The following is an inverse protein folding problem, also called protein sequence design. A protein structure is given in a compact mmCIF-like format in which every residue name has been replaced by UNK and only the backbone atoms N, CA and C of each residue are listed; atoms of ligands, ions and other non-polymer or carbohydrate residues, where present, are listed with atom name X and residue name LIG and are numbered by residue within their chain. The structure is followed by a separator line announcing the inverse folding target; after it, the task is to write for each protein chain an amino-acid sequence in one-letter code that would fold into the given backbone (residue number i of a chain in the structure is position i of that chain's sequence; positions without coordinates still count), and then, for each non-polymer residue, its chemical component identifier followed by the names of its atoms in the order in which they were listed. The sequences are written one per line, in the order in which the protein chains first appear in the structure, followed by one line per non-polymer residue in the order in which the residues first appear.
data_IF_340002750087
#
_entry.id   IF_340002750087
#
_cell.length_a   1.000
_cell.length_b   1.000
_cell.length_c   1.000
_cell.angle_alpha   90.00
_cell.angle_beta   90.00
_cell.angle_gamma   90.00
#
_symmetry.space_group_name_H-M   'P 1'
#
loop_
_entity.id
_entity.type
_entity.pdbx_description
1 polymer ?
#
# COMPACT_ATOMS: atom_id res chain seq x y z
N UNK A 1 -32.15 6.54 22.07
CA UNK A 1 -31.10 6.51 22.73
C UNK A 1 -29.54 5.65 22.00
N UNK A 2 -28.60 6.33 22.20
CA UNK A 2 -27.51 6.13 21.61
C UNK A 2 -26.41 5.69 22.56
N UNK A 3 -26.59 3.95 22.37
CA UNK A 3 -25.90 3.19 23.48
C UNK A 3 -24.14 3.23 22.59
N UNK A 4 -23.54 4.46 23.35
CA UNK A 4 -22.15 4.38 23.21
C UNK A 4 -21.53 3.59 24.02
N UNK A 5 -20.62 2.68 23.54
CA UNK A 5 -19.80 1.53 23.80
C UNK A 5 -18.81 2.30 24.17
N UNK A 6 -18.55 3.03 25.39
CA UNK A 6 -17.13 3.14 26.25
C UNK A 6 -16.33 1.62 26.26
N UNK A 7 -15.86 1.21 24.97
CA UNK A 7 -14.66 0.46 24.74
C UNK A 7 -13.21 1.28 24.91
N UNK A 8 -12.76 1.49 25.87
CA UNK A 8 -11.31 2.29 26.14
C UNK A 8 -10.55 1.08 25.28
N UNK A 9 -10.00 1.91 24.02
CA UNK A 9 -9.51 1.63 22.98
C UNK A 9 -7.98 1.94 23.61
N UNK A 10 -7.27 1.17 24.13
CA UNK A 10 -5.85 1.40 24.11
C UNK A 10 -5.32 1.76 23.47
N UNK A 11 -5.44 1.96 22.18
CA UNK A 11 -5.05 2.35 20.78
C UNK A 11 -5.36 3.65 20.35
N UNK A 12 -4.51 4.68 20.33
CA UNK A 12 -5.09 5.96 19.74
C UNK A 12 -4.36 6.09 18.46
N UNK A 13 -4.64 7.22 17.32
CA UNK A 13 -3.85 7.53 16.17
C UNK A 13 -4.45 9.25 16.17
N UNK A 14 -3.23 9.70 16.50
CA UNK A 14 -3.45 11.62 16.25
C UNK A 14 -2.99 11.43 14.31
N UNK A 15 -3.81 11.77 13.78
CA UNK A 15 -3.08 12.97 12.20
C UNK A 15 -2.23 13.67 12.68
N UNK A 16 -0.66 13.09 11.81
CA UNK A 16 0.17 14.65 12.41
C UNK A 16 -0.10 15.33 10.45
N UNK A 17 0.81 14.46 9.31
CA UNK A 17 0.29 15.77 7.78
C UNK A 17 0.20 14.98 7.00
N UNK A 18 0.14 15.52 5.52
CA UNK A 18 0.04 14.78 4.39
C UNK A 18 1.30 15.22 3.73
N UNK A 19 1.73 14.58 2.89
CA UNK A 19 2.86 14.26 1.66
C UNK A 19 2.10 13.90 0.66
N UNK A 20 2.07 15.00 -0.61
CA UNK A 20 1.59 14.73 -2.29
C UNK A 20 0.86 15.67 -2.60
N UNK A 21 0.39 15.64 -3.87
CA UNK A 21 -0.54 16.27 -4.69
C UNK A 21 -0.45 15.30 -5.79
N UNK A 22 -1.94 16.07 -6.88
CA UNK A 22 -1.70 15.46 -7.74
C UNK A 22 -0.85 16.13 -8.66
N UNK A 23 0.35 15.45 -9.45
CA UNK A 23 1.20 15.92 -10.50
C UNK A 23 1.45 14.95 -11.37
N UNK A 24 1.95 15.04 -12.63
CA UNK A 24 2.17 14.40 -13.65
C UNK A 24 3.97 13.55 -13.62
N UNK A 25 4.31 14.84 -12.90
CA UNK A 25 6.06 14.68 -12.83
C UNK A 25 6.53 15.94 -11.45
N UNK A 26 7.71 15.71 -11.19
CA UNK A 26 8.61 16.19 -10.00
C UNK A 26 7.49 16.37 -8.49
N UNK A 27 7.41 17.66 -7.94
CA UNK A 27 6.66 17.19 -6.15
C UNK A 27 5.42 16.79 -6.91
N UNK A 28 4.96 15.98 -6.75
CA UNK A 28 3.65 15.41 -6.33
C UNK A 28 3.49 13.77 -7.30
N UNK A 29 2.52 13.34 -6.95
CA UNK A 29 1.96 11.48 -7.54
C UNK A 29 1.25 12.17 -8.60
N UNK A 30 0.89 10.62 -9.19
CA UNK A 30 0.05 10.32 -10.44
C UNK A 30 -0.43 9.31 -10.04
N UNK A 31 -1.74 8.64 -9.87
CA UNK A 31 -2.55 7.65 -9.52
C UNK A 31 -1.14 6.97 -8.36
N UNK A 32 -1.19 6.56 -7.46
CA UNK A 32 0.10 6.54 -6.54
C UNK A 32 -0.73 4.82 -6.41
N UNK A 33 0.47 3.49 -6.76
CA UNK A 33 -0.61 2.50 -6.30
C UNK A 33 0.16 1.74 -4.97
N UNK A 34 1.21 1.89 -4.89
CA UNK A 34 2.06 1.29 -3.40
C UNK A 34 3.33 2.70 -3.14
N UNK A 35 4.14 2.14 -2.31
CA UNK A 35 5.59 2.92 -1.70
C UNK A 35 6.00 2.42 -0.68
N UNK A 36 7.26 2.79 -0.50
CA UNK A 36 8.51 2.18 0.35
C UNK A 36 8.85 2.87 1.11
N UNK A 37 9.92 2.73 2.18
CA UNK A 37 10.45 3.52 2.83
C UNK A 37 11.87 3.02 2.38
N UNK A 38 13.32 4.07 2.57
CA UNK A 38 14.10 3.98 2.83
C UNK A 38 14.55 4.60 4.31
N UNK A 39 16.00 4.55 3.79
CA UNK A 39 16.13 5.44 5.29
C UNK A 39 16.50 6.81 5.53
N UNK A 40 16.35 7.71 6.83
CA UNK A 40 16.30 9.12 6.49
C UNK A 40 14.73 9.59 6.06
N UNK A 41 13.89 8.69 5.96
CA UNK A 41 12.26 9.21 6.05
C UNK A 41 12.02 9.76 4.44
N UNK A 42 12.87 8.79 3.64
CA UNK A 42 12.99 8.86 1.82
C UNK A 42 11.90 7.69 2.19
N UNK A 43 11.03 8.36 0.85
CA UNK A 43 9.74 7.58 0.57
C UNK A 43 9.87 7.63 -1.54
N UNK A 44 9.41 6.49 -1.64
CA UNK A 44 9.58 5.95 -3.01
C UNK A 44 8.02 5.77 -3.48
N UNK A 45 8.23 6.85 -4.08
CA UNK A 45 6.19 6.45 -4.05
C UNK A 45 5.60 6.33 -5.94
N UNK A 46 5.66 4.44 -6.11
CA UNK A 46 4.83 4.31 -7.17
C UNK A 46 3.98 4.84 -7.73
N UNK A 47 3.91 5.17 -9.09
CA UNK A 47 2.85 5.95 -9.84
C UNK A 47 2.91 5.08 -10.73
N UNK A 48 1.04 5.14 -11.17
CA UNK A 48 0.76 4.13 -12.48
C UNK A 48 -0.23 5.33 -13.29
N UNK A 49 -0.19 5.56 -14.15
CA UNK A 49 -0.78 6.64 -14.97
C UNK A 49 -1.64 5.63 -16.05
N UNK A 50 -2.48 6.67 -16.81
CA UNK A 50 -3.14 5.80 -17.05
C UNK A 50 -3.34 5.60 -19.03
N UNK A 51 -3.17 4.76 -19.85
CA UNK A 51 -3.09 4.50 -20.79
C UNK A 51 -3.38 5.52 -22.06
N UNK A 52 -3.34 6.34 -21.97
CA UNK A 52 -3.93 7.24 -23.09
C UNK A 52 -2.56 8.71 -22.18
N UNK A 53 -2.56 8.66 -21.57
CA UNK A 53 -1.26 9.78 -20.32
C UNK A 53 -0.18 8.76 -19.60
N UNK A 54 0.46 8.16 -20.27
CA UNK A 54 1.38 7.34 -19.55
C UNK A 54 2.69 8.41 -19.16
N UNK A 55 3.11 9.71 -19.41
CA UNK A 55 4.00 10.15 -18.87
C UNK A 55 3.87 10.25 -17.29
N UNK A 56 2.79 9.99 -16.61
CA UNK A 56 2.63 9.49 -15.15
C UNK A 56 2.91 8.46 -14.66
N UNK A 57 3.97 7.72 -15.36
CA UNK A 57 4.31 6.34 -14.83
C UNK A 57 5.51 6.18 -14.44
N UNK A 58 6.08 6.95 -13.17
CA UNK A 58 7.74 6.73 -12.80
C UNK A 58 7.06 6.33 -11.31
N UNK A 59 8.25 6.32 -10.12
CA UNK A 59 8.81 6.31 -9.26
C UNK A 59 9.37 7.96 -8.68
N UNK A 60 8.32 8.31 -8.17
CA UNK A 60 8.78 9.58 -7.23
C UNK A 60 9.53 9.26 -6.01
N UNK A 61 10.84 9.90 -5.55
CA UNK A 61 11.28 9.84 -4.83
C UNK A 61 11.33 11.49 -3.71
N UNK A 62 10.59 11.11 -2.96
CA UNK A 62 10.61 12.57 -1.91
C UNK A 62 10.46 11.94 -0.29
N UNK A 63 11.31 12.74 0.41
CA UNK A 63 11.02 12.87 1.91
C UNK A 63 9.65 12.95 2.79
N UNK A 64 9.32 12.06 3.79
CA UNK A 64 7.89 13.01 4.40
C UNK A 64 7.63 14.26 4.75
N UNK A 65 8.67 15.05 4.95
CA UNK A 65 8.52 16.21 4.85
C UNK A 65 8.55 17.04 3.54
N UNK A 66 8.62 16.21 2.38
CA UNK A 66 8.23 16.54 1.08
C UNK A 66 8.88 17.79 0.22
N UNK A 67 10.19 17.03 0.48
CA UNK A 67 11.60 17.13 -0.08
C UNK A 67 11.58 16.15 -1.31
N UNK A 68 11.42 17.27 -2.12
CA UNK A 68 11.46 16.31 -3.55
C UNK A 68 13.34 15.93 -3.74
N UNK A 69 12.94 14.83 -4.27
CA UNK A 69 14.77 14.55 -4.25
C UNK A 69 14.82 14.14 -5.61
N UNK A 70 14.20 13.26 -6.53
CA UNK A 70 14.69 12.78 -8.13
C UNK A 70 13.25 12.03 -8.34
N UNK A 71 12.90 11.33 -9.64
CA UNK A 71 12.00 10.42 -10.24
C UNK A 71 13.03 9.88 -11.38
N UNK A 72 12.56 8.31 -11.12
CA UNK A 72 12.85 7.33 -12.72
C UNK A 72 12.01 6.28 -12.67
N UNK A 73 12.20 5.70 -13.94
CA UNK A 73 11.50 5.06 -14.39
C UNK A 73 10.34 5.73 -15.76
N UNK A 74 9.62 4.52 -16.28
CA UNK A 74 9.33 5.29 -17.50
C UNK A 74 8.13 4.40 -17.95
N UNK A 75 7.04 5.15 -18.42
CA UNK A 75 6.34 3.94 -19.27
C UNK A 75 6.93 3.43 -20.78
N UNK A 76 6.62 2.11 -20.84
CA UNK A 76 7.08 0.80 -21.69
C UNK A 76 7.38 -0.39 -21.12
N UNK A 77 8.24 -1.07 -22.38
CA UNK A 77 8.17 -2.82 -22.05
C UNK A 77 10.19 -2.86 -22.00
N UNK A 78 10.70 -1.82 -21.97
CA UNK A 78 12.44 -1.95 -21.96
C UNK A 78 12.45 -1.91 -20.55
N UNK A 79 14.32 -1.86 -20.43
CA UNK A 79 15.03 -2.10 -19.08
C UNK A 79 14.26 -0.64 -18.23
N UNK A 80 14.00 -0.64 -17.23
CA UNK A 80 13.80 0.73 -16.49
C UNK A 80 12.23 1.03 -16.85
N UNK A 81 11.57 0.81 -17.44
CA UNK A 81 9.92 1.16 -18.23
C UNK A 81 9.12 0.06 -16.85
N UNK A 82 7.97 0.58 -17.04
CA UNK A 82 6.65 -0.28 -16.42
C UNK A 82 5.35 0.02 -17.58
N UNK A 83 4.68 -0.71 -17.10
CA UNK A 83 2.94 -0.69 -18.35
C UNK A 83 2.62 -0.62 -17.06
N UNK A 84 1.75 -1.36 -16.00
CA UNK A 84 1.11 -1.84 -15.26
C UNK A 84 1.95 -1.69 -13.76
N UNK A 85 2.72 -0.95 -13.02
CA UNK A 85 3.25 -1.60 -11.87
C UNK A 85 1.85 -1.35 -10.70
N UNK A 86 2.41 -2.38 -9.90
CA UNK A 86 1.53 -2.67 -8.45
C UNK A 86 1.83 -2.54 -7.11
N UNK A 87 3.07 -2.94 -7.20
CA UNK A 87 4.02 -2.98 -5.77
C UNK A 87 5.26 -2.53 -5.99
N UNK A 88 6.05 -2.07 -4.91
CA UNK A 88 7.24 -1.66 -4.53
C UNK A 88 7.55 -2.28 -3.09
N UNK A 89 9.15 -2.97 -2.83
CA UNK A 89 9.80 -3.28 -1.71
C UNK A 89 11.31 -2.76 -2.13
N UNK A 90 11.09 -3.30 -0.85
CA UNK A 90 12.97 -2.79 -0.90
C UNK A 90 13.89 -4.46 0.04
N UNK A 91 14.89 -4.45 -0.52
CA UNK A 91 15.84 -5.21 0.15
C UNK A 91 16.78 -4.55 1.33
N UNK A 92 17.58 -5.38 1.80
CA UNK A 92 18.34 -4.85 3.05
C UNK A 92 19.58 -3.69 2.82
N UNK A 93 19.54 -3.88 1.26
CA UNK A 93 20.59 -2.84 0.83
C UNK A 93 19.91 -1.46 0.08
N UNK A 94 18.61 -1.55 0.04
CA UNK A 94 17.69 -0.42 -0.16
C UNK A 94 17.27 -0.46 -1.69
N UNK A 95 17.61 -1.87 -2.27
CA UNK A 95 17.16 -1.58 -3.74
C UNK A 95 15.83 -1.65 -4.34
N UNK A 96 15.36 -1.38 -5.20
CA UNK A 96 13.73 -1.67 -5.18
C UNK A 96 13.54 -2.66 -6.21
N UNK A 97 12.16 -3.51 -5.69
CA UNK A 97 11.50 -4.73 -6.33
C UNK A 97 10.49 -3.84 -6.60
N UNK A 98 9.82 -4.32 -7.92
CA UNK A 98 8.95 -3.69 -8.50
C UNK A 98 8.16 -4.37 -9.22
N UNK A 99 6.84 -5.14 -9.08
CA UNK A 99 5.79 -6.07 -9.73
C UNK A 99 5.12 -5.24 -10.93
N UNK A 100 5.22 -5.62 -11.49
CA UNK A 100 4.18 -4.98 -13.14
C UNK A 100 3.63 -5.77 -13.43
N UNK A 101 2.05 -5.95 -13.52
CA UNK A 101 1.13 -6.97 -13.98
C UNK A 101 0.58 -7.23 -15.43
N UNK A 102 1.19 -6.22 -15.86
CA UNK A 102 1.07 -6.58 -17.51
C UNK A 102 2.16 -6.86 -17.96
N UNK A 103 3.45 -6.67 -17.65
CA UNK A 103 4.71 -7.16 -18.12
C UNK A 103 4.79 -8.80 -17.39
N UNK A 104 4.27 -9.11 -15.99
CA UNK A 104 3.82 -10.29 -15.42
C UNK A 104 5.67 -10.34 -15.03
N UNK A 105 6.30 -9.20 -14.45
CA UNK A 105 7.77 -9.39 -14.16
C UNK A 105 7.97 -8.45 -12.97
N UNK A 106 9.16 -8.56 -12.04
CA UNK A 106 9.87 -8.02 -11.25
C UNK A 106 10.74 -7.21 -11.67
N UNK A 107 10.88 -6.05 -12.04
CA UNK A 107 12.27 -5.54 -11.78
C UNK A 107 12.62 -4.82 -10.82
N UNK A 108 14.13 -4.90 -10.85
CA UNK A 108 14.87 -4.46 -9.47
C UNK A 108 15.96 -2.87 -10.29
N UNK A 109 15.32 -2.30 -9.09
CA UNK A 109 16.54 -0.83 -9.43
C UNK A 109 17.52 -0.59 -7.81
N UNK A 110 18.76 0.19 -8.08
CA UNK A 110 19.04 0.51 -6.96
C UNK A 110 17.99 1.69 -6.67
N UNK A 111 18.76 2.51 -4.89
CA UNK A 111 17.91 3.49 -4.47
C UNK A 111 18.12 4.57 -5.09
N UNK A 112 19.07 4.91 -5.87
CA UNK A 112 19.39 5.93 -6.83
C UNK A 112 18.88 6.49 -8.69
N UNK A 113 18.20 4.84 -8.34
CA UNK A 113 17.06 4.99 -9.73
C UNK A 113 17.65 3.98 -10.88
N UNK A 114 19.13 3.58 -10.45
CA UNK A 114 19.71 2.79 -12.01
C UNK A 114 19.05 1.43 -11.76
N UNK A 115 18.76 1.38 -12.98
CA UNK A 115 18.10 -0.70 -13.59
C UNK A 115 19.08 -1.38 -13.57
N UNK A 116 18.99 -2.27 -12.36
CA UNK A 116 19.45 -3.49 -11.91
C UNK A 116 20.10 -4.68 -13.06
N UNK A 117 18.63 -5.07 -12.66
CA UNK A 117 17.92 -6.46 -12.94
C UNK A 117 16.44 -6.36 -13.58
N UNK A 118 16.11 -7.69 -14.49
CA UNK A 118 14.55 -7.92 -14.15
C UNK A 118 14.43 -9.42 -14.26
N UNK A 119 13.48 -10.36 -13.80
CA UNK A 119 13.14 -11.38 -13.65
C UNK A 119 11.65 -11.88 -13.90
N UNK A 120 11.04 -13.15 -14.13
CA UNK A 120 9.99 -13.73 -14.22
C UNK A 120 9.47 -13.34 -15.42
N UNK A 121 8.19 -14.40 -15.72
CA UNK A 121 8.37 -14.91 -17.09
C UNK A 121 6.13 -15.06 -16.83
N UNK A 122 5.66 -14.74 -18.47
CA UNK A 122 4.33 -15.04 -17.69
C UNK A 122 3.78 -16.55 -18.19
N UNK A 123 3.24 -17.13 -17.37
CA UNK A 123 2.68 -18.41 -17.00
C UNK A 123 2.01 -18.52 -15.64
N UNK A 124 1.59 -20.25 -15.54
CA UNK A 124 1.32 -20.86 -14.35
C UNK A 124 2.05 -21.62 -13.83
N UNK A 125 3.10 -21.66 -14.44
CA UNK A 125 4.25 -22.70 -13.82
C UNK A 125 5.35 -22.34 -12.22
N UNK A 126 5.91 -23.46 -11.85
CA UNK A 126 6.49 -22.58 -11.09
C UNK A 126 8.16 -21.66 -11.21
N UNK A 127 7.67 -20.44 -11.19
CA UNK A 127 8.07 -19.23 -11.17
C UNK A 127 7.70 -18.44 -12.40
N UNK A 128 6.50 -18.96 -13.32
CA UNK A 128 5.98 -18.14 -13.88
C UNK A 128 4.84 -17.40 -13.02
N UNK A 129 4.74 -15.87 -13.81
CA UNK A 129 3.86 -15.11 -12.80
C UNK A 129 2.64 -14.95 -14.00
N UNK A 130 1.20 -14.55 -13.27
CA UNK A 130 0.10 -13.85 -14.00
C UNK A 130 -0.67 -13.03 -13.20
N UNK A 131 -0.16 -11.50 -13.41
CA UNK A 131 -0.52 -10.56 -12.66
C UNK A 131 -0.30 -10.25 -11.42
N UNK A 132 1.49 -10.33 -10.87
CA UNK A 132 1.77 -10.15 -10.02
C UNK A 132 1.61 -8.65 -9.44
N UNK A 133 1.17 -8.89 -8.25
CA UNK A 133 0.11 -7.76 -7.51
C UNK A 133 0.81 -7.44 -6.14
N UNK A 134 0.84 -7.67 -4.82
CA UNK A 134 2.15 -7.17 -3.86
C UNK A 134 3.18 -8.18 -3.82
N UNK A 135 3.77 -7.06 -3.32
CA UNK A 135 4.97 -7.96 -2.66
C UNK A 135 5.74 -7.36 -1.58
N UNK A 136 6.59 -8.21 -1.21
CA UNK A 136 7.44 -8.27 0.25
C UNK A 136 8.52 -8.82 0.38
N UNK A 137 9.62 -8.85 1.25
CA UNK A 137 11.23 -8.71 1.14
C UNK A 137 11.01 -9.22 2.92
N UNK A 138 11.78 -10.65 2.98
CA UNK A 138 11.79 -10.71 4.47
C UNK A 138 13.22 -10.22 5.05
N UNK A 139 13.49 -9.92 6.24
CA UNK A 139 14.51 -10.05 6.78
C UNK A 139 15.65 -10.87 6.11
N UNK A 140 15.26 -12.17 6.18
CA UNK A 140 16.64 -13.44 5.41
C UNK A 140 16.06 -12.90 3.68
N UNK A 141 15.69 -11.90 2.96
CA UNK A 141 16.02 -11.40 1.73
C UNK A 141 15.32 -12.43 0.99
N UNK A 142 13.79 -12.87 1.62
CA UNK A 142 12.68 -13.87 0.78
C UNK A 142 11.99 -13.13 0.00
N UNK A 143 11.86 -12.83 -1.02
CA UNK A 143 10.67 -12.54 -1.78
C UNK A 143 9.37 -12.63 -1.88
N UNK A 144 8.47 -12.36 -1.36
CA UNK A 144 6.73 -12.85 -1.48
C UNK A 144 6.63 -11.99 -2.48
N UNK A 145 5.80 -13.02 -3.71
CA UNK A 145 5.28 -12.52 -4.62
C UNK A 145 3.77 -12.90 -4.95
N UNK A 146 2.63 -11.80 -4.65
CA UNK A 146 1.19 -12.21 -4.56
C UNK A 146 1.13 -12.57 -6.39
N UNK A 147 1.17 -13.69 -6.86
CA UNK A 147 0.48 -14.30 -8.31
C UNK A 147 -0.84 -13.80 -8.19
N UNK A 148 -1.61 -12.53 -8.69
CA UNK A 148 -2.99 -12.63 -8.47
C UNK A 148 -3.69 -13.50 -8.99
N UNK A 149 -3.37 -13.52 -10.55
CA UNK A 149 -4.46 -14.50 -11.72
C UNK A 149 -3.85 -16.22 -11.05
N UNK A 150 -2.99 -16.41 -10.89
CA UNK A 150 -2.94 -17.50 -10.36
C UNK A 150 -3.60 -18.04 -8.96
N UNK A 151 -3.80 -17.47 -8.27
CA UNK A 151 -4.50 -17.61 -6.69
C UNK A 151 -3.92 -18.05 -5.67
N UNK A 152 -2.13 -17.75 -6.12
CA UNK A 152 -1.46 -18.24 -5.17
C UNK A 152 0.01 -17.13 -4.52
N UNK A 153 0.61 -17.38 -3.88
CA UNK A 153 1.78 -16.49 -3.34
C UNK A 153 2.92 -17.17 -3.96
N UNK A 154 3.99 -16.97 -4.20
CA UNK A 154 5.47 -17.74 -4.35
C UNK A 154 6.61 -16.85 -3.63
N UNK A 155 7.35 -17.44 -3.41
CA UNK A 155 8.64 -16.96 -2.74
C UNK A 155 9.85 -17.47 -3.70
N UNK A 156 10.68 -16.41 -3.48
CA UNK A 156 11.77 -16.19 -4.42
C UNK A 156 13.16 -16.09 -3.88
N UNK A 157 14.29 -15.90 -4.49
CA UNK A 157 15.74 -15.36 -3.71
C UNK A 157 15.19 -13.67 -4.41
N UNK A 158 16.15 -13.10 -4.24
CA UNK A 158 16.89 -11.73 -4.54
C UNK A 158 16.64 -11.78 -6.25
N UNK A 159 17.33 -12.90 -6.65
CA UNK A 159 17.75 -12.85 -8.08
C UNK A 159 16.62 -13.47 -8.73
N UNK A 160 15.46 -13.90 -8.52
CA UNK A 160 14.18 -14.25 -8.91
C UNK A 160 14.55 -16.12 -8.95
N UNK A 161 15.03 -16.38 -8.04
CA UNK A 161 15.06 -17.68 -8.43
C UNK A 161 13.55 -18.58 -7.37
N UNK A 162 13.13 -19.69 -7.97
CA UNK A 162 11.96 -19.93 -7.29
C UNK A 162 12.44 -20.77 -6.35
N UNK A 163 11.78 -20.72 -4.70
CA UNK A 163 12.07 -21.03 -3.57
C UNK A 163 10.66 -22.01 -2.84
N UNK A 164 9.41 -21.75 -3.59
CA UNK A 164 8.53 -22.11 -3.20
C UNK A 164 6.92 -21.24 -3.87
N UNK A 165 5.78 -22.23 -3.06
CA UNK A 165 4.59 -21.56 -3.18
C UNK A 165 3.53 -22.07 -2.23
N UNK A 166 2.23 -21.31 -2.19
CA UNK A 166 0.98 -21.36 -1.41
C UNK A 166 0.24 -20.87 -2.17
N UNK A 167 -0.92 -21.23 -1.61
CA UNK A 167 -2.38 -21.31 -1.99
C UNK A 167 -3.00 -21.31 -3.43
N UNK A 168 -4.08 -21.52 -3.73
CA UNK A 168 -4.67 -22.06 -4.42
C UNK A 168 -5.71 -21.41 -5.28
N UNK A 169 -6.90 -21.41 -6.24
CA UNK A 169 -7.97 -20.66 -6.21
C UNK A 169 -9.09 -21.42 -5.47
N UNK A 170 -9.85 -20.54 -4.79
CA UNK A 170 -11.20 -21.31 -4.11
C UNK A 170 -11.46 -19.46 -2.65
N UNK A 171 -12.49 -20.25 -1.69
CA UNK A 171 -12.66 -19.31 -0.74
C UNK A 171 -12.35 -20.13 0.91
N UNK A 172 -11.87 -21.25 0.74
CA UNK A 172 -11.66 -21.91 1.63
C UNK A 172 -10.50 -21.39 2.56
N UNK A 173 -10.09 -22.12 3.57
CA UNK A 173 -8.95 -21.64 4.33
C UNK A 173 -7.86 -21.99 3.08
N UNK A 174 -6.47 -21.15 2.90
CA UNK A 174 -5.42 -21.25 1.92
C UNK A 174 -5.58 -21.00 0.84
N UNK A 175 -6.93 -21.03 0.38
CA UNK A 175 -7.51 -20.72 -0.94
C UNK A 175 -7.35 -19.52 -0.98
N UNK A 176 -7.31 -18.95 -2.23
CA UNK A 176 -7.78 -17.21 -2.58
C UNK A 176 -8.69 -16.94 -4.21
N UNK A 177 -8.89 -15.74 -3.81
CA UNK A 177 -9.92 -15.26 -5.05
C UNK A 177 -9.26 -13.88 -5.53
N UNK A 178 -8.27 -13.77 -6.48
CA UNK A 178 -7.65 -12.63 -6.90
C UNK A 178 -6.80 -11.99 -5.74
N UNK A 179 -5.96 -12.59 -4.66
CA UNK A 179 -5.34 -12.13 -3.65
C UNK A 179 -4.89 -10.64 -4.28
N UNK A 180 -4.55 -9.65 -3.17
CA UNK A 180 -3.61 -8.81 -3.99
C UNK A 180 -2.58 -7.88 -3.26
N UNK A 181 -2.49 -7.62 -1.87
CA UNK A 181 -1.53 -7.23 -1.07
C UNK A 181 -1.21 -7.90 -0.41
N UNK A 182 -0.15 -7.58 0.39
CA UNK A 182 0.85 -8.65 1.50
C UNK A 182 1.55 -7.86 2.48
N UNK A 183 1.82 -7.96 3.45
CA UNK A 183 2.36 -7.62 4.27
C UNK A 183 2.88 -8.96 5.28
N UNK A 184 4.52 -8.58 5.88
CA UNK A 184 4.33 -9.35 6.69
C UNK A 184 4.94 -8.84 8.18
N UNK A 185 4.62 -9.75 9.37
CA UNK A 185 4.54 -9.47 10.56
C UNK A 185 5.89 -10.33 11.06
N UNK A 186 6.15 -9.30 12.17
CA UNK A 186 7.30 -9.88 12.95
C UNK A 186 7.61 -10.89 13.32
N UNK A 187 6.66 -11.38 13.94
CA UNK A 187 6.75 -12.55 13.43
C UNK A 187 7.17 -13.72 13.19
N UNK A 188 7.57 -13.01 11.99
CA UNK A 188 7.61 -13.66 10.47
C UNK A 188 6.10 -14.24 9.65
N UNK A 189 4.78 -13.88 9.96
CA UNK A 189 3.77 -14.31 9.62
C UNK A 189 3.70 -13.61 8.38
N UNK A 190 3.08 -13.97 7.33
CA UNK A 190 2.51 -13.38 5.96
C UNK A 190 1.38 -13.44 6.03
N UNK A 191 0.88 -11.96 5.68
CA UNK A 191 -0.76 -11.90 5.96
C UNK A 191 -1.16 -11.22 4.23
N UNK A 192 -2.19 -11.80 3.81
CA UNK A 192 -2.22 -11.87 2.32
C UNK A 192 -3.77 -11.10 2.22
N UNK A 193 -3.92 -10.21 1.35
CA UNK A 193 -5.24 -9.17 1.29
C UNK A 193 -5.52 -10.45 0.40
N UNK A 194 -7.04 -11.22 0.49
CA UNK A 194 -7.70 -11.76 -0.05
C UNK A 194 -8.99 -11.34 -1.27
N UNK A 195 -8.62 -10.31 -1.83
CA UNK A 195 -8.98 -9.55 -2.26
C UNK A 195 -10.79 -9.32 -2.94
N UNK A 196 -10.88 -10.94 -3.88
CA UNK A 196 -12.15 -10.92 -4.04
C UNK A 196 -13.15 -11.48 -3.00
N UNK A 197 -12.51 -12.11 -2.26
CA UNK A 197 -12.96 -12.99 -1.09
C UNK A 197 -13.29 -11.79 0.19
N UNK A 198 -13.18 -11.12 0.35
CA UNK A 198 -13.26 -9.49 1.25
C UNK A 198 -12.81 -10.22 2.47
N UNK A 199 -11.45 -10.47 2.74
CA UNK A 199 -10.59 -11.02 3.58
C UNK A 199 -9.24 -10.89 3.88
N UNK A 200 -8.89 -10.72 4.69
CA UNK A 200 -7.12 -11.09 5.25
C UNK A 200 -6.90 -12.77 5.94
N UNK A 201 -5.78 -12.99 4.85
CA UNK A 201 -5.44 -14.94 5.38
C UNK A 201 -3.77 -14.38 6.06
N UNK A 202 -3.73 -15.42 7.12
CA UNK A 202 -2.44 -15.43 7.83
C UNK A 202 -1.97 -16.76 7.44
N UNK A 203 -0.80 -16.79 7.54
CA UNK A 203 0.03 -18.02 7.21
C UNK A 203 1.65 -17.91 7.87
N UNK A 204 1.69 -18.78 8.05
CA UNK A 204 3.39 -19.48 8.32
C UNK A 204 4.24 -18.58 7.12
N UNK A 205 5.87 -18.32 7.46
CA UNK A 205 7.21 -18.21 6.47
C UNK A 205 6.91 -19.33 5.43
N UNK A 206 6.68 -20.40 6.03
CA UNK A 206 6.82 -21.59 4.85
C UNK A 206 5.03 -21.74 4.03
N UNK A 207 4.04 -21.20 4.25
CA UNK A 207 3.21 -21.01 3.35
C UNK A 207 1.51 -21.83 4.52
N UNK A 208 1.95 -22.26 5.22
CA UNK A 208 0.87 -22.74 6.24
C UNK A 208 -0.17 -21.76 6.73
N UNK A 209 -1.24 -22.21 6.69
CA UNK A 209 -2.62 -21.22 6.55
C UNK A 209 -2.61 -21.60 8.13
N UNK A 210 -3.25 -20.42 8.96
CA UNK A 210 -3.00 -19.95 10.62
C UNK A 210 -4.24 -19.61 10.55
N UNK A 211 -4.93 -18.20 10.04
CA UNK A 211 -6.07 -17.70 10.19
C UNK A 211 -6.64 -16.58 9.06
N UNK A 212 -7.91 -16.56 9.24
CA UNK A 212 -8.64 -15.45 8.09
C UNK A 212 -9.24 -14.73 9.36
N UNK A 213 -9.31 -13.31 8.68
CA UNK A 213 -9.49 -12.05 9.54
C UNK A 213 -10.82 -11.43 8.56
N UNK A 214 -12.12 -10.99 8.84
CA UNK A 214 -13.12 -10.08 8.04
C UNK A 214 -13.53 -11.20 7.26
N UNK A 215 -15.16 -10.31 6.64
CA UNK A 215 -15.79 -11.07 5.97
C UNK A 215 -16.25 -9.61 4.52
N UNK A 216 -17.03 -10.30 3.84
CA UNK A 216 -17.85 -9.68 2.92
C UNK A 216 -18.58 -7.91 3.77
N UNK A 217 -18.34 -6.61 3.58
CA UNK A 217 -19.34 -6.36 4.02
C UNK A 217 -19.10 -4.14 4.38
N UNK A 218 -19.45 -3.84 5.32
CA UNK A 218 -18.87 -2.26 5.09
C UNK A 218 -19.33 -1.75 6.84
N UNK A 219 -19.26 -3.07 7.64
CA UNK A 219 -19.23 -2.83 9.33
C UNK A 219 -18.06 -3.11 9.72
N UNK A 220 -18.10 -3.09 11.22
CA UNK A 220 -16.93 -3.33 11.70
C UNK A 220 -16.09 -5.06 11.52
N UNK A 221 -15.10 -5.05 11.45
CA UNK A 221 -14.85 -6.02 10.81
C UNK A 221 -15.31 -6.69 9.80
N UNK A 222 -15.72 -5.87 8.74
CA UNK A 222 -16.36 -6.40 7.40
C UNK A 222 -15.38 -5.45 6.13
N UNK A 223 -14.80 -6.13 5.21
CA UNK A 223 -14.46 -5.43 4.03
C UNK A 223 -14.95 -5.72 3.04
N UNK A 224 -14.46 -4.75 1.86
CA UNK A 224 -14.77 -4.66 0.43
C UNK A 224 -13.76 -4.53 -0.49
N UNK A 225 -13.26 -5.41 -0.96
CA UNK A 225 -11.97 -5.33 -1.73
C UNK A 225 -10.52 -4.88 -1.02
N UNK A 226 -9.85 -5.15 0.08
CA UNK A 226 -9.55 -5.12 0.58
C UNK A 226 -8.09 -5.38 0.02
N UNK A 227 -7.20 -4.04 -0.52
CA UNK A 227 -5.63 -4.00 -1.16
C UNK A 227 -4.25 -4.07 -0.20
N UNK A 228 -4.73 -3.23 0.86
CA UNK A 228 -3.27 -3.47 1.04
C UNK A 228 -3.20 -3.63 3.11
N UNK A 229 -2.47 -4.60 3.20
CA UNK A 229 -2.01 -4.84 4.43
C UNK A 229 -0.99 -5.04 4.98
N UNK A 230 -0.43 -4.36 6.03
CA UNK A 230 0.37 -4.22 7.18
C UNK A 230 0.28 -4.55 8.71
N UNK A 231 1.49 -4.94 9.00
CA UNK A 231 1.81 -5.20 10.46
C UNK A 231 2.19 -4.24 11.29
N UNK A 232 2.04 -3.80 12.28
CA UNK A 232 3.27 -2.69 13.02
C UNK A 232 3.98 -4.08 14.17
N UNK A 233 5.02 -3.57 15.20
CA UNK A 233 5.72 -4.06 16.28
C UNK A 233 4.78 -4.68 17.21
N UNK A 234 3.65 -4.22 17.73
CA UNK A 234 2.58 -4.76 18.30
C UNK A 234 1.83 -5.75 17.70
N UNK A 235 2.33 -6.04 16.71
CA UNK A 235 0.89 -6.56 15.88
C UNK A 235 -0.15 -6.92 15.69
N UNK A 236 -0.41 -5.42 15.64
CA UNK A 236 -1.22 -4.39 15.16
C UNK A 236 -1.79 -4.89 13.27
N UNK A 237 -2.83 -5.32 12.94
CA UNK A 237 -3.30 -5.42 11.51
C UNK A 237 -3.97 -3.71 11.01
N UNK A 238 -3.12 -3.34 9.92
CA UNK A 238 -3.57 -2.31 9.34
C UNK A 238 -3.66 -2.97 7.89
N UNK A 239 -5.17 -2.32 7.74
CA UNK A 239 -6.31 -2.92 6.23
C UNK A 239 -6.78 -1.68 5.36
N UNK A 240 -5.97 -1.13 4.01
CA UNK A 240 -6.52 -0.55 3.06
C UNK A 240 -7.83 -1.29 2.78
N UNK A 241 -9.03 -1.08 3.54
CA UNK A 241 -10.43 -1.48 2.96
C UNK A 241 -11.05 -0.62 1.90
N UNK A 242 -10.46 -0.65 0.78
CA UNK A 242 -10.17 -0.21 -0.51
C UNK A 242 -11.69 0.15 -1.10
N UNK A 243 -12.60 -0.17 -1.30
CA UNK A 243 -13.79 0.22 -1.74
C UNK A 243 -14.72 0.79 -0.38
N UNK A 244 -14.29 0.52 0.52
CA UNK A 244 -15.35 1.49 1.76
C UNK A 244 -14.85 2.68 2.37
N UNK A 245 -13.72 3.06 1.45
CA UNK A 245 -12.52 4.25 1.84
C UNK A 245 -12.43 4.49 3.11
N UNK A 246 -11.72 3.93 3.63
CA UNK A 246 -10.77 3.86 4.95
C UNK A 246 -10.19 2.54 5.32
N UNK A 247 -9.09 3.02 6.61
CA UNK A 247 -8.56 1.49 7.08
C UNK A 247 -8.94 1.41 8.32
N UNK A 248 -9.29 -0.15 8.12
CA UNK A 248 -9.34 -0.80 9.86
C UNK A 248 -8.35 -1.29 10.47
N UNK A 249 -8.28 -1.22 11.32
CA UNK A 249 -7.33 -1.62 12.56
C UNK A 249 -7.44 -2.42 13.13
N UNK A 250 -7.38 -3.85 13.32
CA UNK A 250 -7.40 -4.91 14.50
C UNK A 250 -5.94 -5.36 15.30
N UNK A 251 -6.06 -6.15 15.79
CA UNK A 251 -5.08 -6.64 17.01
C UNK A 251 -4.58 -7.82 16.82
N UNK A 252 -3.82 -8.45 17.04
CA UNK A 252 -3.27 -9.68 16.64
C UNK A 252 -4.03 -10.59 16.73
N UNK A 253 -5.57 -10.90 17.47
CA UNK A 253 -5.97 -11.88 17.47
C UNK A 253 -7.39 -11.54 16.03
N UNK A 254 -7.41 -10.38 15.06
CA UNK A 254 -8.27 -10.38 14.40
C UNK A 254 -9.90 -8.94 15.11
N UNK A 255 -9.40 -8.70 16.07
CA UNK A 255 -10.65 -8.31 16.60
C UNK A 255 -10.38 -6.63 16.28
N UNK A 256 -11.39 -6.12 15.92
CA UNK A 256 -11.58 -4.59 15.70
C UNK A 256 -11.18 -3.88 17.06
N UNK A 257 -9.99 -3.05 16.63
CA UNK A 257 -9.65 -1.66 17.52
C UNK A 257 -10.01 -0.13 17.29
N UNK A 258 -9.64 -0.13 15.92
CA UNK A 258 -9.64 0.79 15.35
C UNK A 258 -10.14 1.32 13.74
N UNK A 259 -10.64 2.69 13.58
CA UNK A 259 -10.73 2.45 12.20
C UNK A 259 -9.93 3.58 11.79
N UNK A 260 -9.70 4.53 10.57
CA UNK A 260 -9.43 5.15 10.06
C UNK A 260 -10.28 5.96 8.85
N UNK A 261 -10.52 7.27 8.44
CA UNK A 261 -11.30 7.76 7.06
C UNK A 261 -10.86 8.84 7.23
N UNK A 262 -9.41 9.02 7.30
CA UNK A 262 -9.01 10.45 6.68
C UNK A 262 -9.16 11.89 7.49
N UNK A 263 -7.99 12.52 7.71
CA UNK A 263 -7.92 13.52 8.30
C UNK A 263 -7.27 15.00 7.59
N UNK A 264 -7.24 15.11 6.36
CA UNK A 264 -6.06 15.97 5.29
C UNK A 264 -6.29 16.92 5.48
N UNK A 265 -4.89 17.91 5.99
CA UNK A 265 -4.99 19.17 6.04
C UNK A 265 -3.83 19.08 4.62
N UNK A 266 -4.42 20.28 3.80
CA UNK A 266 -2.92 20.39 2.68
C UNK A 266 -2.22 20.13 2.60
N UNK A 267 -0.99 19.38 2.23
CA UNK A 267 0.57 19.22 2.34
C UNK A 267 1.20 20.80 1.54
N UNK A 268 2.39 20.80 2.40
CA UNK A 268 3.12 22.05 1.72
C UNK A 268 2.95 21.90 -0.05
N UNK A 269 3.75 20.74 -1.06
CA UNK A 269 3.23 20.76 -2.16
C UNK A 269 1.52 21.36 -2.99
N UNK A 270 0.48 20.95 -2.39
CA UNK A 270 -0.84 21.04 -2.25
C UNK A 270 -0.80 22.88 -1.47
N UNK A 271 -0.83 23.61 -0.99
CA UNK A 271 -0.19 24.80 -0.38
C UNK A 271 -0.02 25.18 -2.07
N UNK A 272 1.55 25.51 -2.36
CA UNK A 272 1.95 25.90 -2.94
C UNK A 272 1.71 25.62 -4.61
N UNK A 273 0.99 25.11 -5.43
CA UNK A 273 0.33 24.69 -6.49
C UNK A 273 -1.48 25.05 -6.00
N UNK A 274 -1.72 25.01 -4.91
CA UNK A 274 -2.98 26.11 -5.03
C UNK A 274 -2.73 27.70 -4.96
N UNK A 275 -1.97 28.16 -4.28
CA UNK A 275 -1.18 29.48 -4.00
C UNK A 275 -0.84 29.96 -5.97
N UNK A 276 -0.52 29.03 -6.79
CA UNK A 276 0.32 29.53 -8.08
C UNK A 276 -1.40 29.82 -8.63
N UNK A 277 -2.61 29.36 -8.58
CA UNK A 277 -3.93 29.35 -9.61
C UNK A 277 -4.97 29.66 -8.41
N UNK A 278 -5.66 31.26 -8.34
CA UNK A 278 -6.53 31.74 -7.78
C UNK A 278 -7.87 30.94 -8.70
N UNK A 279 -7.56 30.56 -9.40
CA UNK A 279 -8.88 29.45 -9.80
C UNK A 279 -9.70 28.54 -9.19
N UNK A 280 -8.26 27.73 -9.12
CA UNK A 280 -8.32 26.58 -8.10
C UNK A 280 -8.67 26.66 -6.66
N UNK A 281 -8.62 27.91 -6.07
CA UNK A 281 -8.47 28.49 -4.66
C UNK A 281 -10.24 28.61 -4.71
N UNK A 282 -10.69 29.31 -5.56
CA UNK A 282 -12.01 29.14 -5.69
C UNK A 282 -13.04 28.13 -5.56
N UNK A 283 -12.45 27.41 -6.89
CA UNK A 283 -13.01 26.36 -6.50
C UNK A 283 -13.26 25.35 -5.95
N UNK A 284 -11.95 25.09 -4.90
CA UNK A 284 -12.06 24.79 -3.78
C UNK A 284 -12.59 24.98 -2.75
N UNK A 285 -12.60 26.46 -2.47
CA UNK A 285 -13.65 26.99 -1.86
C UNK A 285 -14.90 26.80 -1.84
N UNK A 286 -15.98 26.81 -2.98
CA UNK A 286 -16.87 26.29 -3.14
C UNK A 286 -17.27 24.68 -3.18
N UNK A 287 -15.92 23.61 -3.22
CA UNK A 287 -16.37 22.37 -2.96
C UNK A 287 -16.65 22.38 -1.46
N UNK A 288 -15.71 22.82 -0.70
CA UNK A 288 -15.66 22.87 0.73
C UNK A 288 -16.76 23.59 1.32
N UNK A 289 -17.45 24.25 0.97
CA UNK A 289 -18.61 25.31 1.33
C UNK A 289 -19.83 24.32 0.85
N UNK A 290 -19.91 23.23 0.01
CA UNK A 290 -20.53 21.90 0.03
C UNK A 290 -20.50 21.49 0.91
N UNK A 291 -19.60 20.22 0.70
CA UNK A 291 -18.87 19.68 1.92
C UNK A 291 -17.65 19.94 2.63
N UNK A 292 -17.71 20.27 3.88
CA UNK A 292 -16.30 20.63 5.00
C UNK A 292 -15.63 19.49 5.03
N UNK A 293 -15.71 18.00 4.70
CA UNK A 293 -15.02 16.85 4.76
C UNK A 293 -14.52 16.66 3.65
N UNK A 294 -14.90 17.17 2.38
CA UNK A 294 -14.20 16.90 0.94
C UNK A 294 -13.57 16.17 0.43
N UNK A 295 -11.97 17.34 1.29
CA UNK A 295 -11.20 17.02 1.54
C UNK A 295 -10.16 16.15 2.19
N UNK A 296 -10.99 15.51 3.59
CA UNK A 296 -10.31 14.77 4.20
C UNK A 296 -10.36 13.96 4.59
N UNK A 297 -11.42 13.20 3.61
CA UNK A 297 -11.50 11.70 3.37
C UNK A 297 -10.82 10.81 2.57
N UNK A 298 -10.49 9.64 3.31
CA UNK A 298 -9.50 8.66 2.17
C UNK A 298 -10.51 9.06 0.81
N UNK A 299 -10.33 8.63 0.04
CA UNK A 299 -10.80 7.68 -1.49
C UNK A 299 -9.88 6.74 -2.69
N UNK A 300 -10.49 5.87 -2.02
CA UNK A 300 -9.96 4.80 -2.83
C UNK A 300 -8.32 4.35 -1.89
N UNK A 301 -8.09 4.21 -0.26
CA UNK A 301 -6.98 3.68 0.03
C UNK A 301 -6.28 2.61 -0.22
N UNK A 302 -5.56 1.96 -1.04
CA UNK A 302 -4.81 1.05 -1.76
C UNK A 302 -3.63 0.36 -0.78
N UNK A 303 -2.31 1.13 -0.32
CA UNK A 303 -1.94 0.90 0.39
C UNK A 303 -1.23 1.47 2.46
N UNK A 304 -1.07 0.39 3.06
CA UNK A 304 -0.77 1.06 4.03
C UNK A 304 0.49 0.69 4.75
N UNK A 305 1.24 1.46 5.77
CA UNK A 305 2.54 0.71 5.79
C UNK A 305 2.53 1.24 7.42
N UNK A 306 3.25 0.98 8.01
CA UNK A 306 4.12 0.95 9.56
C UNK A 306 4.90 1.20 9.33
N UNK A 307 5.71 2.11 10.23
CA UNK A 307 7.83 1.53 10.57
C UNK A 307 7.66 1.81 12.34
N UNK A 308 8.65 1.06 12.46
CA UNK A 308 9.27 1.31 13.74
C UNK A 308 9.11 2.21 14.85
N UNK A 309 8.71 3.64 14.72
CA UNK A 309 8.92 4.72 15.00
C UNK A 309 7.35 5.04 15.18
N UNK A 310 6.21 4.01 14.62
CA UNK A 310 4.87 3.89 15.94
C UNK A 310 4.08 4.87 14.36
N UNK A 311 4.87 5.26 12.96
CA UNK A 311 4.17 5.81 12.14
C UNK A 311 3.21 4.90 11.06
N UNK A 312 2.16 5.69 11.35
CA UNK A 312 1.48 4.57 10.14
C UNK A 312 1.02 5.94 8.76
N UNK A 313 1.33 5.38 7.64
CA UNK A 313 1.04 5.85 6.36
C UNK A 313 0.03 5.26 5.60
N UNK A 314 -0.56 6.00 5.23
CA UNK A 314 -1.77 5.47 4.16
C UNK A 314 -1.71 6.24 2.74
N UNK A 315 -1.83 5.25 1.79
CA UNK A 315 -1.72 5.98 0.30
C UNK A 315 -3.13 5.88 -0.01
N UNK A 316 -3.51 7.18 -0.05
CA UNK A 316 -4.89 7.79 -0.57
C UNK A 316 -5.01 7.78 -2.44
N UNK A 317 -5.07 6.59 -2.70
CA UNK A 317 -4.94 6.66 -4.20
C UNK A 317 -5.26 7.79 -4.68
N UNK A 318 -6.77 7.67 -5.35
CA UNK A 318 -7.65 9.01 -6.04
C UNK A 318 -7.30 10.37 -5.68
N UNK A 319 -7.00 10.16 -4.21
CA UNK A 319 -6.51 11.84 -3.96
C UNK A 319 -5.00 12.26 -4.01
N UNK A 320 -4.09 11.20 -4.70
CA UNK A 320 -2.77 11.43 -4.82
C UNK A 320 -1.81 11.72 -3.67
N UNK A 321 -2.11 11.30 -2.74
CA UNK A 321 -1.23 11.85 -1.02
C UNK A 321 -0.74 10.16 -0.64
N UNK A 322 -0.49 10.95 0.22
CA UNK A 322 -0.22 10.04 1.72
C UNK A 322 -0.65 10.83 2.81
N UNK A 323 -1.45 9.79 3.72
CA UNK A 323 -1.58 10.71 4.78
C UNK A 323 -1.17 10.00 6.32
N UNK A 324 -0.14 10.78 7.05
CA UNK A 324 0.08 9.91 7.96
C UNK A 324 -0.18 10.42 9.55
N UNK A 325 -0.44 9.53 10.28
CA UNK A 325 -0.50 9.29 11.72
C UNK A 325 0.41 8.38 12.67
N UNK A 326 -0.01 8.82 14.10
CA UNK A 326 1.03 8.42 15.27
C UNK A 326 -0.06 7.72 15.62
N UNK A 327 0.80 6.73 16.32
CA UNK A 327 0.13 5.30 16.64
C UNK A 327 0.69 6.46 18.74
N UNK A 328 -0.55 6.53 19.21
CA UNK A 328 -0.05 7.30 20.81
C UNK A 328 0.28 5.99 21.74
N UNK A 329 1.30 6.34 22.35
CA UNK A 329 1.76 5.36 23.46
C UNK A 329 1.23 5.18 24.61
N UNK A 330 0.29 6.23 24.79
CA UNK A 330 -1.10 6.47 25.61
C UNK A 330 -2.08 6.94 25.02
N UNK A 331 -3.03 6.22 25.88
CA UNK A 331 -4.57 7.01 25.44
C UNK A 331 -4.90 8.21 25.88
N UNK A 332 -4.98 8.83 24.77
CA UNK A 332 -5.10 10.41 24.78
C UNK A 332 -6.62 10.54 25.39
N UNK A 333 -7.13 10.43 26.51
CA UNK A 333 -8.36 11.39 27.05
C UNK A 333 -9.12 12.40 26.25
N UNK A 334 -10.04 11.80 25.67
CA UNK A 334 -10.79 12.76 25.16
C UNK A 334 -12.00 13.69 26.02
#
# INVERSE_FOLDING_TARGET
MSTHFFGLSDRTYSYSHSVGRSEFSGTGFRNPVDFAFGADDVVYVLNRSYENRPDGTHITVCTLTEDYISEFGSYGEGDGQFIWPTSVALDKDENLYIADEWLNRISVFSKDGEFLSKWGTSGSGDGELDRPAGLAISPEQTVFVVDSRNSRVQKFSLEGKFLGKFGSFGSGPGEFNMPWGIGLAPDGSVLVADWRNDRIQQFTSEGVWQASFGQSGSGVGQFNRPNGVCVDEDGDIYIADWMNNRVQVLNPEGRFINEMRGDHVLSQWGRDKLASNPDMIRQRAIAMASDPDFDKKFSHPCAVKADANGRIMVLDHTRNRIQLYTKDKEPVLA
#
